data_IF_114268696876
#
_entry.id   IF_114268696876
#
_cell.length_a   1.000
_cell.length_b   1.000
_cell.length_c   1.000
_cell.angle_alpha   90.00
_cell.angle_beta   90.00
_cell.angle_gamma   90.00
#
_symmetry.space_group_name_H-M   'P 1'
#
loop_
_entity.id
_entity.type
_entity.pdbx_description
1 polymer ?
#
# COMPACT_ATOMS: atom_id res chain seq x y z
N UNK A 1 -19.15 -8.01 -2.05
CA UNK A 1 -18.21 -6.84 -1.88
C UNK A 1 -16.84 -7.28 -2.54
N UNK A 2 -16.50 -6.37 -3.52
CA UNK A 2 -14.86 -6.69 -3.99
C UNK A 2 -13.86 -5.96 -3.57
N UNK A 3 -12.84 -6.18 -3.51
CA UNK A 3 -11.59 -5.44 -3.38
C UNK A 3 -11.27 -4.30 -2.88
N UNK A 4 -12.02 -3.65 -4.11
CA UNK A 4 -11.43 -1.79 -3.89
C UNK A 4 -12.86 -1.42 -3.07
N UNK A 5 -14.04 -2.27 -3.25
CA UNK A 5 -15.13 -1.70 -2.84
C UNK A 5 -15.17 -1.64 -0.65
N UNK A 6 -13.95 -2.59 -0.37
CA UNK A 6 -13.61 -3.20 0.58
C UNK A 6 -12.91 -2.13 1.49
N UNK A 7 -11.26 -1.74 0.12
CA UNK A 7 -10.45 -0.85 0.38
C UNK A 7 -11.41 0.71 0.65
N UNK A 8 -12.20 1.16 -0.36
CA UNK A 8 -12.92 2.46 0.08
C UNK A 8 -13.69 2.46 1.08
N UNK A 9 -14.37 1.44 2.09
CA UNK A 9 -14.87 1.81 3.03
C UNK A 9 -14.12 1.69 4.35
N UNK A 10 -13.17 1.15 4.45
CA UNK A 10 -11.95 0.80 5.29
C UNK A 10 -11.49 2.21 5.39
N UNK A 11 -11.15 3.28 3.96
CA UNK A 11 -10.82 4.19 3.87
C UNK A 11 -11.91 5.30 4.49
N UNK A 12 -13.23 5.71 4.23
CA UNK A 12 -14.35 6.29 4.44
C UNK A 12 -14.35 6.02 6.22
N UNK A 13 -14.28 5.31 6.28
CA UNK A 13 -14.72 4.55 8.05
C UNK A 13 -14.00 3.82 8.67
N UNK A 14 -12.69 4.24 9.39
CA UNK A 14 -11.10 3.22 9.42
C UNK A 14 -11.66 3.54 11.25
N UNK A 15 -12.58 3.95 11.72
CA UNK A 15 -12.87 3.62 13.23
C UNK A 15 -14.10 2.50 13.16
N UNK A 16 -14.74 2.14 12.00
CA UNK A 16 -15.56 0.75 12.21
C UNK A 16 -14.35 -0.50 11.70
N UNK A 17 -12.97 -0.77 11.79
CA UNK A 17 -12.36 -1.57 11.61
C UNK A 17 -11.60 -1.58 12.83
N UNK A 18 -11.76 -0.51 13.80
CA UNK A 18 -10.82 0.03 14.91
C UNK A 18 -9.49 0.62 14.80
N UNK A 19 -9.46 1.32 13.46
CA UNK A 19 -8.67 1.80 13.30
C UNK A 19 -8.28 3.43 13.86
N UNK A 20 -7.19 3.76 14.19
CA UNK A 20 -7.04 5.34 15.22
C UNK A 20 -6.37 5.81 14.41
N UNK A 21 -6.26 5.82 13.11
CA UNK A 21 -5.74 6.71 12.02
C UNK A 21 -4.07 7.03 12.38
N UNK A 22 -3.71 6.20 12.56
CA UNK A 22 -2.28 6.16 12.55
C UNK A 22 -1.47 5.36 10.83
N UNK A 23 -0.29 5.05 10.78
CA UNK A 23 0.10 4.74 9.74
C UNK A 23 0.52 3.12 10.04
N UNK A 24 0.77 2.69 11.14
CA UNK A 24 1.39 1.48 11.43
C UNK A 24 -0.11 1.10 11.83
N UNK A 25 -0.77 0.87 12.23
CA UNK A 25 -2.45 0.31 12.81
C UNK A 25 -2.92 -0.53 11.18
N UNK A 26 -3.15 0.52 10.47
CA UNK A 26 -3.86 0.77 8.86
C UNK A 26 -3.07 -0.56 8.68
N UNK A 27 -1.70 -0.33 8.28
CA UNK A 27 -0.74 -0.90 7.82
C UNK A 27 -0.59 -2.60 8.18
N UNK A 28 -0.85 -2.56 9.47
CA UNK A 28 -0.96 -3.71 10.09
C UNK A 28 -2.35 -4.88 10.22
N UNK A 29 -2.89 -3.79 10.42
CA UNK A 29 -4.58 -4.52 9.89
C UNK A 29 -4.79 -5.04 8.16
N UNK A 30 -4.60 -3.93 7.22
CA UNK A 30 -4.44 -4.74 5.79
C UNK A 30 -3.56 -5.86 5.82
N UNK A 31 -2.69 -5.61 6.39
CA UNK A 31 -1.53 -7.13 6.20
C UNK A 31 -2.42 -8.68 6.73
N UNK A 32 -3.27 -8.19 7.66
CA UNK A 32 -3.80 -9.17 9.10
C UNK A 32 -4.61 -9.36 7.88
N UNK A 33 -5.67 -8.48 6.99
CA UNK A 33 -6.79 -9.05 6.30
C UNK A 33 -6.13 -9.72 5.11
N UNK A 34 -5.54 -9.42 4.35
CA UNK A 34 -4.40 -10.04 3.28
C UNK A 34 -4.00 -11.61 3.89
N UNK A 35 -3.46 -11.59 4.46
CA UNK A 35 -3.14 -13.10 4.84
C UNK A 35 -4.31 -13.69 5.62
N UNK A 36 -5.18 -12.99 6.22
CA UNK A 36 -6.67 -13.68 6.21
C UNK A 36 -7.61 -14.42 4.89
N UNK A 37 -7.25 -13.78 4.08
CA UNK A 37 -8.03 -14.16 2.53
C UNK A 37 -6.68 -14.60 1.88
N UNK A 38 -5.64 -15.06 2.07
CA UNK A 38 -4.55 -16.16 1.12
C UNK A 38 -3.71 -15.31 0.17
N UNK A 39 -3.42 -13.72 0.81
CA UNK A 39 -2.50 -13.26 0.13
C UNK A 39 -3.23 -12.54 -1.08
N UNK A 40 -3.93 -12.51 -1.60
CA UNK A 40 -4.61 -12.22 -3.06
C UNK A 40 -4.76 -10.19 -2.90
N UNK A 41 -4.65 -9.51 -1.83
CA UNK A 41 -4.83 -8.08 -2.10
C UNK A 41 -3.69 -7.54 -2.60
N UNK A 42 -2.59 -8.04 -1.89
CA UNK A 42 -1.52 -7.43 -2.34
C UNK A 42 -0.47 -8.12 -3.44
N UNK A 43 -1.39 -9.36 -4.05
CA UNK A 43 -0.28 -10.14 -5.20
C UNK A 43 -0.06 -9.13 -6.07
N UNK A 44 1.25 -8.55 -6.46
CA UNK A 44 1.63 -7.90 -7.23
C UNK A 44 2.19 -6.50 -6.75
N UNK A 45 1.52 -5.92 -5.80
CA UNK A 45 1.58 -4.61 -4.88
C UNK A 45 3.06 -4.17 -5.49
N UNK A 46 3.72 -4.82 -4.79
CA UNK A 46 5.31 -4.83 -4.37
C UNK A 46 6.16 -4.73 -6.08
N UNK A 47 5.68 -5.18 -6.73
CA UNK A 47 6.09 -4.93 -8.32
C UNK A 47 5.71 -4.02 -9.14
N UNK A 48 4.26 -3.35 -8.36
CA UNK A 48 3.47 -2.31 -9.19
C UNK A 48 4.17 -1.02 -8.96
N UNK A 49 4.85 -1.06 -7.41
CA UNK A 49 5.15 -0.06 -6.83
C UNK A 49 6.70 0.33 -7.10
N UNK A 50 7.66 -0.64 -7.87
CA UNK A 50 8.96 -1.08 -8.48
C UNK A 50 8.49 -0.26 -9.65
N UNK A 51 7.43 -0.71 -10.12
CA UNK A 51 7.58 0.04 -11.55
C UNK A 51 6.93 1.52 -12.16
N UNK A 52 5.66 1.57 -10.71
CA UNK A 52 5.80 3.26 -10.92
C UNK A 52 6.77 4.37 -10.05
N UNK A 53 8.11 3.83 -9.70
CA UNK A 53 9.86 4.59 -9.28
C UNK A 53 10.48 4.42 -10.22
N UNK A 54 10.40 3.22 -11.41
CA UNK A 54 11.23 3.41 -11.84
C UNK A 54 12.55 2.31 -11.56
N UNK A 55 12.35 1.59 -10.42
CA UNK A 55 13.88 1.08 -9.96
C UNK A 55 13.36 -0.13 -8.91
N UNK A 56 13.92 -1.24 -8.47
CA UNK A 56 13.59 -2.27 -7.91
C UNK A 56 14.02 -2.17 -6.82
N UNK A 57 13.68 -2.92 -5.48
CA UNK A 57 13.54 -2.61 -4.22
C UNK A 57 13.36 -3.91 -3.25
N UNK A 58 14.22 -4.27 -2.40
CA UNK A 58 14.00 -5.48 -1.14
C UNK A 58 13.63 -5.17 -0.32
N UNK A 59 13.03 -3.79 -0.32
CA UNK A 59 11.69 -3.46 0.79
C UNK A 59 10.25 -3.73 0.23
N UNK A 60 9.64 -4.03 1.48
CA UNK A 60 8.26 -4.42 0.99
C UNK A 60 7.32 -3.26 1.16
N UNK A 61 5.97 -3.27 0.96
CA UNK A 61 5.60 -2.42 0.35
C UNK A 61 5.13 -1.38 1.40
N UNK A 62 5.05 -1.55 2.39
CA UNK A 62 4.48 -0.75 3.55
C UNK A 62 5.90 -0.14 4.10
N UNK A 63 6.50 -0.93 3.81
CA UNK A 63 8.06 0.67 4.40
C UNK A 63 8.05 1.52 3.01
N UNK A 64 7.95 0.62 2.10
CA UNK A 64 7.94 1.52 0.53
C UNK A 64 7.07 2.89 0.95
N UNK A 65 6.24 2.91 1.04
CA UNK A 65 4.45 3.66 1.21
C UNK A 65 4.95 4.18 2.55
N UNK A 66 5.65 4.11 3.04
CA UNK A 66 6.14 4.82 4.46
C UNK A 66 7.09 5.84 3.91
N UNK A 67 8.26 5.57 3.44
CA UNK A 67 9.27 6.53 2.68
C UNK A 67 8.86 7.16 1.90
N UNK A 68 8.26 6.88 0.89
CA UNK A 68 7.23 7.91 -0.18
C UNK A 68 6.48 9.23 0.37
N UNK A 69 5.69 9.15 1.36
CA UNK A 69 4.62 9.44 2.28
C UNK A 69 5.49 10.74 3.39
N UNK A 70 6.60 9.90 3.53
CA UNK A 70 7.59 10.72 4.82
C UNK A 70 9.13 10.83 4.41
N UNK A 71 9.47 11.97 3.28
CA UNK A 71 10.22 12.42 2.67
C UNK A 71 11.90 12.53 4.09
N UNK A 72 12.64 12.02 3.92
CA UNK A 72 13.63 12.53 5.20
C UNK A 72 13.30 12.11 6.16
N UNK A 73 12.95 10.70 6.38
CA UNK A 73 12.60 9.71 7.34
C UNK A 73 13.32 8.74 7.26
N UNK A 74 14.02 8.07 7.75
CA UNK A 74 14.37 7.04 7.61
C UNK A 74 14.20 5.90 7.73
N UNK A 75 14.38 4.52 7.19
CA UNK A 75 13.47 3.30 7.73
C UNK A 75 13.58 3.29 8.74
N UNK A 76 14.57 3.39 9.85
CA UNK A 76 14.68 3.07 11.28
C UNK A 76 13.60 3.64 12.05
N UNK A 77 13.11 4.71 11.01
CA UNK A 77 11.45 5.64 11.85
C UNK A 77 10.67 4.72 11.71
N UNK A 78 10.70 3.29 11.00
CA UNK A 78 9.21 2.75 10.95
C UNK A 78 9.15 2.27 12.06
N UNK A 79 7.48 2.32 12.76
CA UNK A 79 7.14 2.08 14.09
C UNK A 79 7.06 3.02 15.20
N UNK A 80 8.11 4.06 14.86
CA UNK A 80 8.23 5.40 15.82
C UNK A 80 6.63 6.37 15.70
N UNK A 81 6.66 6.79 16.80
CA UNK A 81 5.28 7.57 16.94
C UNK A 81 5.72 8.42 15.98
N UNK A 82 4.67 8.68 15.02
CA UNK A 82 4.71 10.13 14.06
C UNK A 82 3.86 10.87 14.68
N UNK A 83 3.96 12.34 13.89
CA UNK A 83 2.86 13.18 14.39
C UNK A 83 1.54 12.85 13.57
N UNK A 84 0.65 13.09 13.73
CA UNK A 84 -0.75 13.08 13.48
C UNK A 84 -0.78 13.44 12.16
N UNK A 85 -0.19 14.82 11.77
CA UNK A 85 0.05 15.33 10.07
C UNK A 85 0.86 13.98 9.07
N UNK A 86 1.88 13.59 9.93
CA UNK A 86 2.66 12.28 9.20
C UNK A 86 1.74 11.41 8.92
N UNK A 87 1.33 10.66 10.08
CA UNK A 87 -0.07 9.56 9.99
C UNK A 87 -0.89 9.69 9.02
N UNK A 88 -1.50 10.92 8.88
CA UNK A 88 -2.14 11.00 8.32
C UNK A 88 -1.66 11.18 6.21
N UNK A 89 -1.13 11.93 6.52
CA UNK A 89 -0.17 11.79 4.99
C UNK A 89 0.02 10.56 4.68
N UNK A 90 0.21 9.45 5.33
CA UNK A 90 1.16 8.59 5.53
C UNK A 90 -0.27 7.47 5.16
N UNK A 91 -1.43 7.72 5.80
CA UNK A 91 -2.61 6.61 5.48
C UNK A 91 -3.01 7.36 3.87
N UNK A 92 -3.17 7.97 3.77
CA UNK A 92 -3.94 8.85 2.56
C UNK A 92 -3.24 8.49 1.91
N UNK A 93 -1.52 8.45 1.65
CA UNK A 93 -0.80 8.11 0.56
C UNK A 93 -1.30 6.54 0.40
N UNK A 94 -1.13 5.48 1.38
CA UNK A 94 -1.39 4.32 1.72
C UNK A 94 -2.51 4.07 0.70
N UNK A 95 -3.89 4.72 0.97
CA UNK A 95 -5.30 4.16 0.17
C UNK A 95 -5.01 4.82 -1.06
N UNK A 96 -4.71 5.59 -1.64
CA UNK A 96 -4.50 6.11 -2.60
C UNK A 96 -3.56 5.54 -3.80
N UNK A 97 -2.29 5.18 -2.86
CA UNK A 97 -1.94 3.62 -4.41
C UNK A 97 -2.46 2.37 -4.14
N UNK A 98 -3.28 2.04 -2.66
CA UNK A 98 -3.72 0.81 -3.07
C UNK A 98 -4.83 0.63 -4.19
N UNK A 99 -5.81 2.13 -4.16
CA UNK A 99 -6.80 2.01 -4.62
C UNK A 99 -6.43 1.79 -6.39
N UNK A 100 -5.27 2.75 -6.55
CA UNK A 100 -4.45 2.84 -8.00
C UNK A 100 -4.50 1.55 -8.60
N UNK A 101 -3.58 0.66 -7.74
CA UNK A 101 -3.37 -0.67 -8.03
C UNK A 101 -3.97 -1.78 -7.79
N UNK A 102 -5.52 -1.78 -7.64
CA UNK A 102 -6.82 -2.06 -7.62
C UNK A 102 -7.18 -2.22 -9.21
N UNK A 103 -7.44 -0.55 -9.54
CA UNK A 103 -7.59 -0.34 -11.07
C UNK A 103 -6.52 -1.31 -11.85
N UNK A 104 -5.46 -1.47 -12.04
CA UNK A 104 -4.31 -1.68 -13.00
C UNK A 104 -4.20 -3.18 -12.36
N UNK A 105 -4.63 -4.12 -11.48
CA UNK A 105 -4.86 -5.56 -10.83
C UNK A 105 -6.33 -5.74 -11.65
N UNK A 106 -7.11 -5.19 -11.75
CA UNK A 106 -8.79 -5.48 -12.22
C UNK A 106 -8.43 -5.20 -13.63
N UNK A 107 -7.64 -4.55 -14.49
CA UNK A 107 -7.77 -4.71 -15.89
C UNK A 107 -6.09 -5.69 -16.67
N UNK A 108 -7.10 -6.74 -16.55
CA UNK A 108 -6.13 -7.92 -17.45
C UNK A 108 -5.00 -7.61 -18.24
N UNK A 109 -5.35 -6.11 -18.98
CA UNK A 109 -4.16 -5.53 -19.90
C UNK A 109 -3.31 -5.33 -19.43
N UNK A 110 -3.04 -3.97 -17.86
CA UNK A 110 -2.68 -3.13 -17.30
C UNK A 110 -1.92 -4.45 -17.02
N UNK A 111 -2.75 -4.79 -15.86
CA UNK A 111 -1.60 -6.53 -15.17
C UNK A 111 -0.98 -7.01 -15.81
N UNK A 112 -0.78 -7.60 -17.48
CA UNK A 112 0.05 -8.04 -17.79
C UNK A 112 1.21 -7.36 -18.24
N UNK A 113 0.90 -5.67 -18.94
CA UNK A 113 2.02 -4.72 -18.92
C UNK A 113 2.73 -4.37 -17.71
N UNK A 114 1.75 -4.72 -16.49
CA UNK A 114 3.45 -3.99 -15.35
C UNK A 114 3.78 -5.05 -14.81
N UNK A 115 3.28 -6.51 -15.19
CA UNK A 115 4.59 -7.67 -15.16
C UNK A 115 5.65 -7.33 -15.87
N UNK A 116 5.57 -7.14 -17.25
CA UNK A 116 6.17 -7.02 -18.30
C UNK A 116 7.31 -5.92 -18.20
N UNK A 117 6.81 -5.10 -17.69
CA UNK A 117 7.52 -3.77 -17.13
C UNK A 117 8.25 -3.69 -15.98
N UNK A 118 8.16 -4.82 -14.99
CA UNK A 118 8.59 -5.20 -13.80
C UNK A 118 10.14 -5.85 -14.28
N UNK A 119 9.86 -7.03 -15.19
CA UNK A 119 10.72 -7.83 -15.35
C UNK A 119 11.74 -7.07 -16.09
N UNK A 120 11.11 -6.06 -17.23
CA UNK A 120 12.06 -4.90 -17.55
C UNK A 120 13.43 -3.97 -16.61
N UNK A 121 13.02 -3.54 -15.63
CA UNK A 121 13.61 -2.87 -14.77
C UNK A 121 14.89 -3.88 -14.18
N UNK A 122 16.15 -2.99 -14.63
CA UNK A 122 17.38 -3.43 -14.22
C UNK A 122 18.00 -3.48 -12.43
#
# INVERSE_FOLDING_TARGET
>A
MNDREFVEQVRARPGLYGLNGTYHSTATFLIGFDQGRSGGLFRGFDEWLAVRRGERTNITWYAQVFLEALPGVALRGLGQPLTREQDQAAVDLLFTLLLSFLEVRDDRRALARMYADHEALK
#
